data_IF_372892294447
#
_entry.id   IF_372892294447
#
_cell.length_a   1.000
_cell.length_b   1.000
_cell.length_c   1.000
_cell.angle_alpha   90.00
_cell.angle_beta   90.00
_cell.angle_gamma   90.00
#
_symmetry.space_group_name_H-M   'P 1'
#
loop_
_entity.id
_entity.type
_entity.pdbx_description
1 polymer ?
#
# COMPACT_ATOMS: atom_id res chain seq x y z
N UNK A 1 33.42 16.13 20.58
CA UNK A 1 33.36 16.34 19.56
C UNK A 1 32.15 16.84 19.12
N UNK A 2 31.56 18.45 19.46
CA UNK A 2 30.33 19.04 19.69
C UNK A 2 29.72 18.76 18.50
N UNK A 3 28.46 18.11 17.90
CA UNK A 3 27.88 18.13 16.81
C UNK A 3 26.68 19.33 16.58
N UNK A 4 27.60 20.43 15.66
CA UNK A 4 26.62 21.34 15.24
C UNK A 4 25.61 21.30 15.06
N UNK A 5 24.13 21.34 15.73
CA UNK A 5 22.92 21.81 15.18
C UNK A 5 22.60 22.86 14.08
N UNK A 6 22.26 22.40 13.15
CA UNK A 6 22.35 23.42 11.58
C UNK A 6 20.83 23.62 12.03
N UNK A 7 20.75 24.97 12.46
CA UNK A 7 19.22 25.54 12.93
C UNK A 7 18.92 25.61 11.20
N UNK A 8 17.98 24.86 10.84
CA UNK A 8 16.87 25.01 9.77
C UNK A 8 16.03 26.18 9.67
N UNK A 9 16.27 27.01 8.43
CA UNK A 9 15.29 28.39 8.41
C UNK A 9 14.04 27.59 8.62
N UNK A 10 13.22 28.20 9.90
CA UNK A 10 11.88 27.25 9.97
C UNK A 10 10.67 27.78 8.84
N UNK A 11 10.64 27.08 7.49
CA UNK A 11 9.55 27.89 6.58
C UNK A 11 8.48 27.36 7.32
N UNK A 12 7.83 28.73 8.00
CA UNK A 12 6.57 29.32 8.38
C UNK A 12 5.53 28.00 7.58
N UNK A 13 5.01 27.43 8.65
CA UNK A 13 3.76 26.35 8.07
C UNK A 13 2.87 27.07 7.58
N UNK A 14 2.51 26.85 5.82
CA UNK A 14 1.85 27.43 5.48
C UNK A 14 0.29 27.00 5.95
N UNK A 15 -0.87 28.05 6.41
CA UNK A 15 -2.14 28.07 6.73
C UNK A 15 -2.76 26.64 5.81
N UNK A 16 -3.37 25.79 6.69
CA UNK A 16 -4.22 24.89 5.82
C UNK A 16 -5.02 25.01 4.81
N UNK A 17 -5.36 24.33 3.65
CA UNK A 17 -6.25 24.91 2.96
C UNK A 17 -7.28 25.27 3.21
N UNK A 18 -8.07 24.77 4.53
CA UNK A 18 -9.13 24.93 4.96
C UNK A 18 -9.77 26.45 5.46
N UNK A 19 -8.26 26.54 6.21
CA UNK A 19 -8.08 28.14 6.71
C UNK A 19 -7.69 29.67 5.25
N UNK A 20 -7.35 28.80 4.82
CA UNK A 20 -7.05 29.77 3.06
C UNK A 20 -8.51 29.73 2.58
N UNK A 21 -9.22 28.82 2.37
CA UNK A 21 -11.12 28.90 1.54
C UNK A 21 -11.93 29.49 2.61
N UNK A 22 -12.05 29.83 4.18
CA UNK A 22 -12.37 30.83 4.54
C UNK A 22 -12.17 31.90 4.36
N UNK A 23 -10.86 32.58 4.43
CA UNK A 23 -10.08 33.86 3.99
C UNK A 23 -10.79 33.98 2.45
N UNK A 24 -10.06 33.00 1.38
CA UNK A 24 -11.08 33.68 0.32
C UNK A 24 -12.55 34.22 -0.23
N UNK A 25 -13.37 33.07 0.72
CA UNK A 25 -14.58 33.39 1.06
C UNK A 25 -14.80 34.92 1.25
N UNK A 26 -14.27 34.88 2.95
CA UNK A 26 -14.49 36.12 3.52
C UNK A 26 -13.93 37.48 2.86
N UNK A 27 -12.85 37.33 2.06
CA UNK A 27 -12.87 38.45 1.09
C UNK A 27 -13.67 38.86 0.15
N UNK A 28 -14.08 37.62 -1.20
CA UNK A 28 -14.97 37.85 -2.00
C UNK A 28 -16.33 38.25 -1.61
N UNK A 29 -16.53 38.35 -0.16
CA UNK A 29 -17.76 38.76 0.42
C UNK A 29 -17.55 39.79 0.80
N UNK A 30 -16.78 40.22 1.27
CA UNK A 30 -15.97 42.01 1.68
C UNK A 30 -16.25 42.71 0.15
N UNK A 31 -15.44 42.27 -0.68
CA UNK A 31 -15.44 42.81 -1.54
C UNK A 31 -17.16 43.11 -2.91
N UNK A 32 -17.88 41.95 -2.84
CA UNK A 32 -19.41 42.12 -2.66
C UNK A 32 -20.25 43.61 -2.10
N UNK A 33 -19.32 43.35 -1.15
CA UNK A 33 -20.31 45.10 0.11
C UNK A 33 -19.33 46.19 -0.27
N UNK A 34 -18.61 45.93 -0.68
CA UNK A 34 -17.32 47.44 -0.96
C UNK A 34 -16.63 47.56 -2.12
N UNK A 35 -17.03 48.43 -2.88
CA UNK A 35 -16.49 48.52 -4.47
C UNK A 35 -15.31 49.05 -4.22
N UNK A 36 -15.45 50.15 -3.35
CA UNK A 36 -13.55 50.55 -2.49
C UNK A 36 -12.01 49.63 -2.55
N UNK A 37 -13.46 48.35 -1.74
CA UNK A 37 -12.20 48.01 -1.03
C UNK A 37 -11.66 46.97 -2.12
N UNK A 38 -12.44 46.47 -3.29
CA UNK A 38 -12.24 45.28 -4.21
C UNK A 38 -11.04 46.03 -5.25
N UNK A 39 -11.39 47.30 -5.72
CA UNK A 39 -10.43 48.29 -6.20
C UNK A 39 -9.16 48.11 -5.24
N UNK A 40 -9.15 48.70 -4.29
CA UNK A 40 -7.91 48.19 -3.87
C UNK A 40 -7.45 47.38 -3.20
N UNK A 41 -8.07 46.00 -3.39
CA UNK A 41 -7.26 44.50 -3.34
C UNK A 41 -6.52 44.25 -4.62
N UNK A 42 -7.50 44.52 -5.89
CA UNK A 42 -7.26 43.94 -7.23
C UNK A 42 -5.65 44.51 -7.51
N UNK A 43 -5.51 45.93 -7.30
CA UNK A 43 -4.49 46.66 -7.27
C UNK A 43 -3.41 45.95 -7.05
N UNK A 44 -3.58 45.95 -5.43
CA UNK A 44 -2.74 44.87 -4.19
C UNK A 44 -1.88 43.78 -4.88
N UNK A 45 -3.20 43.00 -5.17
CA UNK A 45 -2.97 41.41 -6.01
C UNK A 45 -2.04 41.54 -6.92
N UNK A 46 -2.37 42.74 -8.09
CA UNK A 46 -1.94 42.75 -9.27
C UNK A 46 -0.23 43.25 -9.31
N UNK A 47 -0.01 43.71 -7.97
CA UNK A 47 1.36 44.34 -7.69
C UNK A 47 2.56 43.01 -6.76
N UNK A 48 1.45 42.11 -6.18
CA UNK A 48 2.40 40.72 -6.13
C UNK A 48 2.42 40.18 -6.78
N UNK A 49 1.55 40.16 -7.84
CA UNK A 49 2.12 39.11 -8.80
C UNK A 49 3.23 39.54 -9.71
N UNK A 50 3.08 40.73 -9.81
CA UNK A 50 4.24 41.57 -10.85
C UNK A 50 5.36 41.14 -10.36
N UNK A 51 5.55 41.29 -8.18
CA UNK A 51 6.47 41.49 -7.69
C UNK A 51 6.83 39.58 -7.18
N UNK A 52 6.30 39.03 -8.47
CA UNK A 52 6.33 37.47 -8.39
C UNK A 52 5.87 36.79 -7.44
N UNK A 53 4.97 37.05 -6.35
CA UNK A 53 4.45 35.96 -5.15
C UNK A 53 3.14 35.70 -6.02
N UNK A 54 3.21 34.09 -5.94
CA UNK A 54 1.65 33.37 -6.17
C UNK A 54 0.81 33.61 -5.23
N UNK A 55 -0.53 34.77 -5.94
CA UNK A 55 -1.18 34.81 -5.54
C UNK A 55 -2.60 33.74 -5.65
N UNK A 56 -3.09 33.02 -4.51
CA UNK A 56 -3.95 31.88 -4.67
C UNK A 56 -5.44 32.13 -3.95
N UNK A 57 -6.12 33.20 -4.61
CA UNK A 57 -7.44 33.92 -3.47
C UNK A 57 -8.74 33.13 -3.87
N UNK A 58 -8.86 32.57 -5.50
CA UNK A 58 -9.93 31.69 -6.04
C UNK A 58 -10.90 30.72 -4.90
N UNK A 59 -11.85 31.20 -3.97
CA UNK A 59 -12.27 29.97 -3.40
C UNK A 59 -13.03 28.57 -4.17
N UNK A 60 -12.87 28.47 -5.45
CA UNK A 60 -13.57 27.57 -6.15
C UNK A 60 -12.25 26.53 -6.84
N UNK A 61 -11.00 27.15 -6.65
CA UNK A 61 -10.23 26.27 -6.91
C UNK A 61 -9.59 26.03 -5.21
N UNK A 62 -9.41 26.39 -4.88
CA UNK A 62 -9.34 26.07 -3.33
C UNK A 62 -10.12 25.20 -3.10
N UNK A 63 -11.46 24.48 -3.10
CA UNK A 63 -12.16 23.61 -2.94
C UNK A 63 -12.26 22.19 -4.00
N UNK A 64 -11.59 22.67 -5.49
CA UNK A 64 -11.34 21.56 -5.88
C UNK A 64 -9.87 21.17 -5.76
N UNK A 65 -8.77 21.71 -5.43
CA UNK A 65 -7.64 21.25 -5.12
C UNK A 65 -7.38 20.35 -3.56
N UNK A 66 -8.58 20.81 -2.65
CA UNK A 66 -8.98 20.03 -1.40
C UNK A 66 -9.77 18.42 -1.76
N UNK A 67 -11.13 18.17 -2.99
CA UNK A 67 -10.82 17.40 -3.48
C UNK A 67 -10.40 16.59 -4.42
N UNK A 68 -9.36 16.92 -4.84
CA UNK A 68 -8.40 16.37 -5.21
C UNK A 68 -6.96 15.83 -4.32
N UNK A 69 -7.09 16.42 -3.27
CA UNK A 69 -6.09 15.29 -2.76
C UNK A 69 -6.98 14.35 -2.02
N UNK A 70 -8.16 14.80 -1.04
CA UNK A 70 -8.85 13.89 -1.08
C UNK A 70 -9.17 12.62 -1.73
N UNK A 71 -9.40 12.77 -3.28
CA UNK A 71 -9.42 11.62 -3.92
C UNK A 71 -8.11 10.66 -3.96
N UNK A 72 -6.89 11.81 -3.93
CA UNK A 72 -5.39 11.45 -4.02
C UNK A 72 -5.12 10.13 -2.78
N UNK A 73 -6.18 10.49 -1.45
CA UNK A 73 -5.43 9.60 -0.38
C UNK A 73 -6.22 8.75 -0.46
N UNK A 74 -7.75 8.61 -0.70
CA UNK A 74 -8.25 7.44 -0.90
C UNK A 74 -7.46 6.31 -1.85
N UNK A 75 -7.20 6.71 -3.03
CA UNK A 75 -6.62 5.86 -4.38
C UNK A 75 -5.04 5.56 -3.48
N UNK A 76 -4.56 5.76 -2.75
CA UNK A 76 -3.23 5.51 -2.03
C UNK A 76 -3.70 4.85 -0.61
N UNK A 77 -4.73 5.01 -0.13
CA UNK A 77 -5.70 4.23 0.94
C UNK A 77 -5.72 2.48 0.27
N UNK A 78 -6.63 2.98 -1.07
CA UNK A 78 -6.92 1.61 -1.85
C UNK A 78 -5.55 0.35 -2.30
N UNK A 79 -4.53 1.29 -2.39
CA UNK A 79 -3.62 0.31 -3.65
C UNK A 79 -2.83 0.60 -1.98
N UNK A 80 -2.34 0.62 -1.19
CA UNK A 80 -1.73 0.22 0.22
C UNK A 80 -2.25 -1.00 0.31
N UNK A 81 -3.81 -1.35 0.44
CA UNK A 81 -4.58 -2.46 1.14
C UNK A 81 -4.13 -3.26 0.32
N UNK A 82 -4.49 -3.32 -1.29
CA UNK A 82 -3.99 -4.59 -2.16
C UNK A 82 -3.11 -5.20 -1.99
N UNK A 83 -1.49 -4.01 -1.96
CA UNK A 83 -0.55 -4.44 -1.67
C UNK A 83 -0.10 -5.29 -0.96
N UNK A 84 -1.17 -5.11 0.73
CA UNK A 84 -0.92 -6.18 2.28
C UNK A 84 -1.07 -7.25 1.78
N UNK A 85 -2.52 -7.03 1.34
CA UNK A 85 -3.67 -8.60 0.90
C UNK A 85 -2.79 -9.12 -0.03
N UNK A 86 -2.00 -8.31 -1.36
CA UNK A 86 -1.05 -9.62 -2.22
C UNK A 86 -0.19 -10.40 -1.60
N UNK A 87 0.86 -9.55 -0.34
CA UNK A 87 1.68 -9.42 0.51
C UNK A 87 1.21 -10.56 1.35
N UNK A 88 0.00 -10.93 1.84
CA UNK A 88 -0.22 -11.73 3.19
C UNK A 88 -0.62 -13.55 1.55
N UNK A 89 -1.54 -12.97 0.77
CA UNK A 89 -1.53 -13.82 -0.25
C UNK A 89 -0.56 -14.76 -0.32
N UNK A 90 0.26 -14.23 -0.86
CA UNK A 90 1.69 -14.78 -1.60
C UNK A 90 2.23 -15.43 -0.44
N UNK A 91 2.07 -14.92 0.68
CA UNK A 91 2.78 -15.69 1.89
C UNK A 91 2.35 -17.24 2.44
N UNK A 92 0.81 -16.90 2.45
CA UNK A 92 -0.11 -18.14 2.55
C UNK A 92 0.42 -18.69 1.65
N UNK A 93 0.61 -18.70 -0.06
CA UNK A 93 0.23 -19.87 -0.95
C UNK A 93 1.76 -20.33 -0.83
N UNK A 94 2.82 -19.64 -0.58
CA UNK A 94 4.18 -20.27 -0.52
C UNK A 94 4.23 -21.57 1.21
N UNK A 95 3.73 -20.82 1.76
CA UNK A 95 3.53 -21.70 2.95
C UNK A 95 2.43 -23.12 2.71
N UNK A 96 1.48 -22.78 2.40
CA UNK A 96 0.72 -24.05 1.92
C UNK A 96 1.75 -24.85 0.84
N UNK A 97 2.20 -24.69 -0.50
CA UNK A 97 3.27 -25.20 -1.26
C UNK A 97 4.13 -25.91 -0.16
N UNK A 98 4.89 -25.16 0.71
CA UNK A 98 5.70 -25.77 1.82
C UNK A 98 5.45 -27.07 2.28
N UNK A 99 3.80 -26.99 3.18
CA UNK A 99 3.40 -27.98 3.74
C UNK A 99 3.03 -28.89 2.58
N UNK A 100 2.52 -28.95 1.54
CA UNK A 100 2.26 -29.72 0.73
C UNK A 100 3.20 -30.74 0.42
N UNK A 101 4.61 -30.07 -0.07
CA UNK A 101 5.96 -30.54 -0.16
C UNK A 101 6.48 -31.60 0.58
N UNK A 102 5.95 -31.22 1.83
CA UNK A 102 6.55 -31.38 3.21
C UNK A 102 5.78 -33.10 3.31
N UNK A 103 4.37 -32.94 3.35
CA UNK A 103 3.41 -34.38 3.48
C UNK A 103 3.66 -34.83 2.01
N UNK A 104 3.76 -34.67 0.82
CA UNK A 104 4.52 -35.43 -0.43
C UNK A 104 5.90 -35.69 -0.15
N UNK A 105 6.93 -35.68 0.72
CA UNK A 105 7.94 -36.08 0.30
C UNK A 105 7.42 -36.92 2.42
N UNK A 106 7.14 -37.02 2.58
CA UNK A 106 6.72 -38.05 4.12
C UNK A 106 5.96 -38.90 3.34
N UNK A 107 4.57 -39.59 2.84
CA UNK A 107 4.16 -40.11 1.83
C UNK A 107 4.76 -41.03 1.05
N UNK A 108 5.95 -39.50 0.29
CA UNK A 108 6.65 -40.97 -0.95
C UNK A 108 7.95 -41.51 -0.01
N UNK A 109 8.11 -41.34 1.26
CA UNK A 109 8.99 -42.14 2.48
C UNK A 109 8.19 -43.65 2.63
N UNK A 110 6.87 -43.33 3.22
CA UNK A 110 6.24 -44.09 3.21
C UNK A 110 6.20 -45.67 2.27
N UNK A 111 5.52 -45.05 0.77
CA UNK A 111 5.47 -45.69 -0.43
C UNK A 111 6.36 -46.69 -0.66
N UNK A 112 7.63 -45.84 -0.08
CA UNK A 112 9.16 -46.47 -0.85
C UNK A 112 9.18 -47.53 0.27
N UNK A 113 8.93 -47.57 1.42
CA UNK A 113 8.93 -48.52 2.36
C UNK A 113 7.97 -49.42 2.22
N UNK A 114 7.02 -49.10 1.83
CA UNK A 114 5.80 -50.30 1.45
C UNK A 114 6.51 -50.91 0.37
N UNK A 115 6.46 -50.72 -1.00
CA UNK A 115 7.37 -50.99 -2.29
C UNK A 115 8.65 -51.96 -1.90
N UNK A 116 9.56 -51.34 -0.84
CA UNK A 116 10.70 -52.17 -0.62
C UNK A 116 9.64 -53.15 -0.08
N UNK A 117 9.25 -53.31 1.14
CA UNK A 117 8.58 -54.66 1.59
C UNK A 117 7.90 -55.70 0.97
N UNK A 118 6.90 -55.45 -0.16
CA UNK A 118 6.53 -56.08 -1.21
C UNK A 118 7.36 -56.32 -1.83
N UNK A 119 8.39 -56.03 -2.75
CA UNK A 119 9.72 -56.56 -3.39
C UNK A 119 10.34 -57.59 -2.90
N UNK A 120 10.72 -57.21 -1.13
CA UNK A 120 11.14 -58.26 -0.65
C UNK A 120 10.50 -59.84 -0.49
N UNK A 121 9.09 -59.49 0.19
CA UNK A 121 8.02 -60.68 -0.23
C UNK A 121 7.89 -61.17 -1.08
N UNK A 122 7.64 -60.56 -2.27
CA UNK A 122 7.90 -61.17 -3.68
C UNK A 122 9.09 -62.00 -4.22
N UNK A 123 9.91 -61.86 -3.72
CA UNK A 123 11.85 -61.97 -4.11
C UNK A 123 11.55 -63.88 -4.40
N UNK A 124 11.64 -64.28 -5.09
CA UNK A 124 11.99 -65.65 -5.39
C UNK A 124 13.05 -66.41 -4.44
N UNK A 125 13.02 -66.99 -3.67
CA UNK A 125 13.69 -67.93 -2.42
C UNK A 125 14.67 -68.88 -4.12
N UNK A 126 15.70 -69.45 -3.58
CA UNK A 126 16.51 -70.74 -4.10
C UNK A 126 16.07 -71.73 -4.52
N UNK A 127 14.81 -72.07 -4.21
CA UNK A 127 13.83 -72.55 -4.93
C UNK A 127 12.95 -72.33 -5.83
N UNK A 128 12.43 -71.12 -5.97
CA UNK A 128 11.49 -70.21 -6.96
C UNK A 128 10.67 -70.22 -5.78
N UNK A 129 9.62 -69.70 -6.91
CA UNK A 129 8.09 -68.73 -5.78
C UNK A 129 7.62 -70.30 -5.41
N UNK A 130 7.29 -70.57 -4.04
CA UNK A 130 6.49 -71.14 -3.34
C UNK A 130 5.38 -69.98 -3.10
N UNK A 131 3.93 -70.52 -3.68
CA UNK A 131 3.16 -70.01 -3.41
C UNK A 131 2.08 -70.21 -1.96
N UNK A 132 2.73 -70.41 -1.10
CA UNK A 132 2.68 -70.81 0.55
C UNK A 132 2.44 -69.92 1.34
N UNK A 133 3.09 -68.64 1.04
CA UNK A 133 3.70 -67.83 1.96
C UNK A 133 3.10 -66.12 2.09
N UNK A 134 1.44 -66.35 1.64
CA UNK A 134 0.81 -65.38 1.41
C UNK A 134 -0.04 -65.51 2.60
N UNK A 135 -0.22 -65.28 3.69
CA UNK A 135 -1.22 -65.44 4.65
C UNK A 135 -2.59 -64.72 4.17
N UNK A 136 -4.03 -65.83 4.27
CA UNK A 136 -4.90 -64.91 3.90
C UNK A 136 -5.57 -64.78 5.04
N UNK A 137 -5.65 -63.78 5.62
CA UNK A 137 -6.19 -62.76 6.51
C UNK A 137 -6.27 -61.61 6.97
#
# INVERSE_FOLDING_TARGET
>A
MKRRVKQGKNKKRKLSKAKELERAKRTEEVKRSNPSVDERESWKAATSRAMGVKVHDNARLIKESMKKEKRKKEKNKGKWKERVETQEKMKEEKQRKRKENIVGRINEKKMRKIAKREKKLMRPGFEGRKEGFITPE
#
